data_IF_984760529726
#
_entry.id   IF_984760529726
#
_cell.length_a   1.000
_cell.length_b   1.000
_cell.length_c   1.000
_cell.angle_alpha   90.00
_cell.angle_beta   90.00
_cell.angle_gamma   90.00
#
_symmetry.space_group_name_H-M   'P 1'
#
loop_
_entity.id
_entity.type
_entity.pdbx_description
1 polymer ?
#
# COMPACT_ATOMS: atom_id res chain seq x y z
N UNK A 1 -2.18 -37.28 -7.06
CA UNK A 1 0.04 -37.42 -7.69
C UNK A 1 0.03 -36.19 -7.91
N UNK A 2 0.80 -35.69 -6.81
CA UNK A 2 1.51 -34.54 -6.88
C UNK A 2 3.47 -34.79 -7.41
N UNK A 3 3.18 -33.62 -8.53
CA UNK A 3 4.58 -34.40 -9.34
C UNK A 3 6.07 -33.58 -8.42
N UNK A 4 6.69 -34.63 -8.69
CA UNK A 4 8.35 -33.74 -7.96
C UNK A 4 8.88 -33.24 -8.53
N UNK A 5 8.61 -32.60 -9.69
CA UNK A 5 8.59 -31.09 -10.85
C UNK A 5 7.92 -30.00 -10.62
N UNK A 6 6.95 -30.48 -10.00
CA UNK A 6 6.11 -28.92 -9.61
C UNK A 6 7.21 -27.58 -8.91
N UNK A 7 7.01 -26.65 -10.04
CA UNK A 7 7.84 -25.26 -9.87
C UNK A 7 7.43 -24.77 -8.38
N UNK A 8 7.33 -24.72 -6.95
CA UNK A 8 6.50 -23.93 -6.42
C UNK A 8 7.04 -22.61 -6.72
N UNK A 9 6.25 -21.59 -6.89
CA UNK A 9 6.23 -20.24 -7.37
C UNK A 9 6.63 -19.84 -5.56
N UNK A 10 7.71 -19.28 -5.33
CA UNK A 10 8.13 -18.89 -3.86
C UNK A 10 7.32 -17.76 -3.40
N UNK A 11 6.84 -18.27 -1.99
CA UNK A 11 5.57 -17.76 -1.51
C UNK A 11 6.51 -16.11 -1.34
N UNK A 12 5.09 -15.03 -1.12
CA UNK A 12 5.44 -13.99 -1.53
C UNK A 12 6.15 -13.93 0.39
N UNK A 13 7.77 -12.04 0.27
CA UNK A 13 7.81 -11.98 1.93
C UNK A 13 6.74 -12.21 2.31
N UNK A 14 6.86 -12.12 3.73
CA UNK A 14 6.70 -11.68 5.11
C UNK A 14 5.62 -10.36 5.04
N UNK A 15 6.87 -9.21 4.73
CA UNK A 15 6.12 -8.50 4.71
C UNK A 15 5.12 -7.73 3.61
N UNK A 16 5.01 -8.43 2.56
CA UNK A 16 4.03 -8.49 1.57
C UNK A 16 2.74 -8.82 2.04
N UNK A 17 2.81 -10.28 2.83
CA UNK A 17 1.53 -10.82 3.11
C UNK A 17 0.80 -9.94 4.42
N UNK A 18 1.44 -9.58 5.06
CA UNK A 18 1.05 -9.20 6.00
C UNK A 18 0.77 -7.55 5.76
N UNK A 19 0.60 -6.88 4.78
CA UNK A 19 0.39 -5.32 4.49
C UNK A 19 -1.03 -5.19 4.51
N UNK A 20 -2.01 -4.42 5.37
CA UNK A 20 -2.88 -4.05 5.57
C UNK A 20 -3.79 -3.76 4.23
N UNK A 21 -4.85 -4.25 4.09
CA UNK A 21 -5.72 -4.38 3.55
C UNK A 21 -7.05 -3.35 3.29
N UNK A 22 -7.08 -2.70 4.22
CA UNK A 22 -8.14 -1.67 5.12
C UNK A 22 -7.68 -0.69 5.62
N UNK A 23 -7.98 0.28 5.60
CA UNK A 23 -7.47 1.44 6.21
C UNK A 23 -6.93 1.81 8.10
N UNK A 24 -8.62 0.41 8.71
CA UNK A 24 -8.44 0.20 9.75
C UNK A 24 -7.83 -0.74 10.04
N UNK A 25 -7.01 -1.51 9.48
CA UNK A 25 -5.56 -2.15 9.55
C UNK A 25 -4.20 -1.57 10.06
N UNK A 26 -4.19 -0.44 9.34
CA UNK A 26 -2.90 0.56 9.68
C UNK A 26 -2.68 0.81 11.24
N UNK A 27 -1.75 0.22 11.63
CA UNK A 27 -1.10 0.54 12.81
C UNK A 27 -0.39 1.92 12.98
N UNK A 28 -0.59 2.45 14.21
CA UNK A 28 0.24 3.93 14.39
C UNK A 28 -0.16 4.92 13.53
N UNK A 29 -1.22 4.98 12.51
CA UNK A 29 -0.83 6.41 12.01
C UNK A 29 -2.81 7.07 12.59
N UNK A 30 -3.28 6.88 13.80
CA UNK A 30 -4.63 6.98 14.15
C UNK A 30 -4.63 8.44 13.87
N UNK A 31 -3.59 9.09 14.38
CA UNK A 31 -3.16 10.72 14.35
C UNK A 31 -3.72 11.28 12.84
N UNK A 32 -3.50 10.63 11.78
CA UNK A 32 -3.93 10.67 10.40
C UNK A 32 -4.91 10.38 9.65
N UNK A 33 -4.98 8.80 10.20
CA UNK A 33 -6.20 8.08 9.83
C UNK A 33 -7.50 7.33 10.67
N UNK A 34 -7.03 8.17 11.88
CA UNK A 34 -8.39 7.66 12.85
C UNK A 34 -9.91 8.41 12.44
N UNK A 35 -10.94 7.92 13.31
CA UNK A 35 -12.51 7.82 12.73
C UNK A 35 -12.35 9.68 12.40
N UNK A 36 -13.10 10.31 11.42
CA UNK A 36 -12.99 11.63 11.92
C UNK A 36 -11.64 12.38 10.94
N UNK A 37 -10.55 12.09 10.78
CA UNK A 37 -9.62 12.73 10.28
C UNK A 37 -9.50 13.18 9.15
N UNK A 38 -9.44 14.53 8.08
CA UNK A 38 -9.81 14.87 7.20
C UNK A 38 -8.61 14.32 6.03
N UNK A 39 -8.17 13.65 5.96
CA UNK A 39 -7.18 12.70 5.35
C UNK A 39 -7.95 11.07 4.97
N UNK A 40 -8.77 10.59 5.91
CA UNK A 40 -9.12 9.32 5.95
C UNK A 40 -10.74 9.64 5.43
N UNK A 41 -11.39 10.91 5.66
CA UNK A 41 -12.40 11.51 4.74
C UNK A 41 -11.87 11.70 3.02
N UNK A 42 -11.13 12.36 3.08
CA UNK A 42 -10.41 12.53 1.60
C UNK A 42 -10.57 10.82 0.51
N UNK A 43 -10.01 9.82 1.62
CA UNK A 43 -9.59 9.00 0.84
C UNK A 43 -10.83 8.23 0.78
N UNK A 44 -11.47 8.29 2.18
CA UNK A 44 -13.13 7.46 1.88
C UNK A 44 -14.12 8.08 0.50
N UNK A 45 -14.15 9.26 0.32
CA UNK A 45 -14.21 10.12 -0.78
C UNK A 45 -13.97 9.91 -2.31
N UNK A 46 -12.45 8.80 -2.44
CA UNK A 46 -12.81 8.54 -3.97
C UNK A 46 -12.13 9.27 -4.97
N UNK A 47 -11.55 10.77 -3.73
CA UNK A 47 -11.02 12.07 -4.37
C UNK A 47 -9.80 11.82 -4.32
N UNK A 48 -8.70 11.82 -4.75
CA UNK A 48 -7.74 11.27 -4.53
C UNK A 48 -6.62 12.38 -5.28
N UNK A 49 -5.90 13.86 -4.29
CA UNK A 49 -5.56 14.80 -5.15
C UNK A 49 -3.70 13.83 -5.14
N UNK A 50 -3.11 14.66 -5.86
CA UNK A 50 -1.86 14.36 -5.61
C UNK A 50 -0.97 14.66 -4.45
N UNK A 51 -0.21 13.92 -4.33
CA UNK A 51 -0.04 13.92 -2.70
C UNK A 51 2.08 13.27 -2.76
N UNK A 52 2.13 13.92 -1.69
CA UNK A 52 3.92 12.98 -1.45
C UNK A 52 3.68 12.67 0.07
N UNK A 53 3.53 11.17 0.30
CA UNK A 53 3.77 10.73 1.57
C UNK A 53 5.49 10.67 1.63
N UNK A 54 5.67 11.22 3.31
CA UNK A 54 6.79 11.62 4.02
C UNK A 54 7.44 10.56 4.81
N UNK A 55 8.35 10.34 5.14
CA UNK A 55 8.89 9.81 6.39
C UNK A 55 9.98 8.79 6.74
N UNK A 56 10.31 8.16 7.32
CA UNK A 56 11.53 7.55 7.54
C UNK A 56 10.99 5.61 6.77
N UNK A 57 12.00 5.26 6.47
CA UNK A 57 12.18 3.48 5.83
C UNK A 57 10.87 2.79 6.98
N UNK A 58 10.06 1.67 6.20
CA UNK A 58 8.97 0.80 7.21
C UNK A 58 8.07 1.77 7.52
N UNK A 59 7.77 3.03 7.59
CA UNK A 59 6.47 4.15 8.07
C UNK A 59 5.26 3.08 7.57
N UNK A 60 4.99 2.50 6.01
CA UNK A 60 3.70 2.28 6.19
C UNK A 60 3.80 3.17 4.99
N UNK A 61 4.19 4.31 3.98
CA UNK A 61 3.98 4.89 2.35
C UNK A 61 3.40 3.97 1.87
N UNK A 62 4.06 3.30 1.35
CA UNK A 62 4.32 2.54 -0.05
C UNK A 62 2.28 1.33 0.25
N UNK A 63 2.69 1.23 1.64
CA UNK A 63 1.45 0.43 1.82
C UNK A 63 0.29 1.51 1.70
N UNK A 64 0.08 2.37 2.33
CA UNK A 64 -0.94 4.00 2.18
C UNK A 64 -1.30 4.15 1.03
N UNK A 65 -0.16 3.97 -0.03
CA UNK A 65 -0.85 4.19 -1.80
C UNK A 65 -1.18 3.48 -2.07
N UNK A 66 -1.18 1.85 -1.87
CA UNK A 66 -1.90 0.77 -2.36
C UNK A 66 -3.60 1.10 -1.86
N UNK A 67 -3.41 1.10 -0.22
CA UNK A 67 -4.90 1.27 0.04
C UNK A 67 -5.92 2.71 -0.63
N UNK A 68 -4.88 3.64 -0.71
CA UNK A 68 -5.45 4.96 -1.02
C UNK A 68 -6.10 4.30 -2.46
N UNK A 69 -5.72 3.76 -3.61
CA UNK A 69 -5.69 3.83 -4.69
C UNK A 69 -7.11 2.14 -4.63
N UNK A 70 -6.84 1.30 -3.83
CA UNK A 70 -7.98 -0.07 -3.60
C UNK A 70 -9.20 1.25 -3.08
N UNK A 71 -9.27 1.82 -2.17
CA UNK A 71 -10.59 3.01 -1.75
C UNK A 71 -11.07 3.73 -2.72
N UNK A 72 -9.96 3.80 -3.59
CA UNK A 72 -10.75 4.56 -4.73
C UNK A 72 -10.93 4.03 -5.98
N UNK A 73 -10.94 3.11 -5.81
CA UNK A 73 -11.11 1.85 -7.31
C UNK A 73 -10.56 2.17 -8.62
N UNK A 74 -9.26 2.58 -8.01
CA UNK A 74 -7.75 2.98 -9.11
C UNK A 74 -7.29 1.97 -8.86
N UNK A 75 -6.34 1.84 -10.60
CA UNK A 75 -5.25 0.94 -10.68
C UNK A 75 -4.00 1.63 -9.97
N UNK A 76 -3.21 0.33 -9.05
CA UNK A 76 -2.00 0.32 -8.62
C UNK A 76 -0.90 0.20 -9.53
N UNK A 77 -0.01 1.66 -10.05
CA UNK A 77 1.16 0.95 -10.64
C UNK A 77 2.48 1.77 -10.24
N UNK A 78 3.15 0.73 -9.74
CA UNK A 78 4.30 0.85 -8.80
C UNK A 78 5.51 2.00 -9.30
N UNK A 79 6.17 2.68 -9.48
CA UNK A 79 7.36 3.28 -10.02
C UNK A 79 8.21 3.77 -8.77
N UNK A 80 9.83 2.81 -9.03
CA UNK A 80 10.74 3.14 -7.98
C UNK A 80 11.98 3.79 -9.05
N UNK A 81 12.13 5.21 -8.60
CA UNK A 81 13.10 5.69 -9.13
C UNK A 81 14.60 4.96 -9.05
N UNK A 82 14.96 4.70 -8.10
CA UNK A 82 16.08 3.48 -8.23
C UNK A 82 16.09 2.23 -9.22
N UNK A 83 15.06 1.61 -9.36
CA UNK A 83 15.08 0.52 -10.36
C UNK A 83 14.74 1.36 -11.87
N UNK A 84 14.19 2.50 -12.12
CA UNK A 84 13.70 2.62 -13.40
C UNK A 84 14.39 3.54 -13.50
N UNK A 85 16.34 3.76 -13.54
CA UNK A 85 16.70 4.35 -13.99
C UNK A 85 16.57 5.56 -14.90
N UNK A 86 16.31 6.90 -14.14
CA UNK A 86 15.86 8.10 -14.46
C UNK A 86 17.05 8.69 -15.01
N UNK A 87 17.55 8.78 -16.03
CA UNK A 87 18.53 9.56 -16.91
C UNK A 87 17.44 10.97 -17.09
#
# INVERSE_FOLDING_TARGET
MNSLFQTTSPAAPLAERLRPKTLDEVVGQSHLLGPSKPLRSAFQSGKLPSMILWGPPGVGKTTLARLIANTADAEFIPISAVLSGIK
#
